data_IF_905947304044
#
_entry.id   IF_905947304044
#
_cell.length_a   1.000
_cell.length_b   1.000
_cell.length_c   1.000
_cell.angle_alpha   90.00
_cell.angle_beta   90.00
_cell.angle_gamma   90.00
#
_symmetry.space_group_name_H-M   'P 1'
#
loop_
_entity.id
_entity.type
_entity.pdbx_description
1 polymer ?
#
# COMPACT_ATOMS: atom_id res chain seq x y z
N UNK A 1 -11.32 19.80 -21.19
CA UNK A 1 -11.05 19.73 -20.11
C UNK A 1 -10.28 19.58 -18.97
N UNK A 2 -9.54 20.34 -18.79
CA UNK A 2 -7.75 20.30 -18.48
C UNK A 2 -7.90 19.49 -17.45
N UNK A 3 -6.85 18.62 -17.35
CA UNK A 3 -6.26 17.46 -16.35
C UNK A 3 -5.36 18.08 -15.59
N UNK A 4 -6.22 17.94 -14.05
CA UNK A 4 -5.30 19.00 -13.13
C UNK A 4 -4.80 17.71 -12.44
N UNK A 5 -3.59 17.50 -12.61
CA UNK A 5 -2.38 17.45 -11.81
C UNK A 5 -2.86 15.99 -11.12
N UNK A 6 -2.79 15.00 -11.24
CA UNK A 6 -1.95 14.03 -10.76
C UNK A 6 -0.60 14.31 -10.81
N UNK A 7 0.66 14.89 -9.64
CA UNK A 7 1.80 14.75 -9.41
C UNK A 7 2.13 13.01 -9.69
N UNK A 8 2.63 12.64 -10.59
CA UNK A 8 3.90 11.44 -10.83
C UNK A 8 4.97 11.68 -10.74
N UNK A 9 4.99 11.51 -9.27
CA UNK A 9 6.43 11.53 -8.62
C UNK A 9 6.84 9.88 -8.86
N UNK A 10 7.49 10.01 -10.05
CA UNK A 10 8.26 8.58 -10.58
C UNK A 10 9.49 8.54 -9.55
N UNK A 11 9.31 7.29 -8.57
CA UNK A 11 10.21 7.08 -7.74
C UNK A 11 11.09 6.32 -8.60
N UNK A 12 12.09 7.07 -8.49
CA UNK A 12 13.88 6.75 -9.40
C UNK A 12 14.56 6.44 -7.99
N UNK A 13 14.66 4.83 -8.12
CA UNK A 13 15.32 4.47 -6.65
C UNK A 13 16.85 4.66 -7.28
N UNK A 14 17.16 5.94 -7.01
CA UNK A 14 18.65 6.58 -7.07
C UNK A 14 19.51 5.25 -5.91
N UNK A 15 20.25 4.51 -6.00
CA UNK A 15 21.29 3.56 -5.53
C UNK A 15 21.66 2.93 -6.36
N UNK A 16 22.76 3.10 -7.13
CA UNK A 16 24.14 2.06 -6.76
C UNK A 16 25.21 3.18 -5.85
N UNK A 17 25.46 1.62 -4.62
CA UNK A 17 26.04 2.56 -4.12
C UNK A 17 25.68 1.73 -2.71
N UNK A 18 26.77 0.76 -2.06
CA UNK A 18 25.98 0.11 -0.87
C UNK A 18 25.68 0.87 0.20
N UNK A 19 24.81 1.32 0.65
CA UNK A 19 23.95 2.01 1.51
C UNK A 19 24.44 1.42 3.00
N UNK A 20 25.19 2.18 3.71
CA UNK A 20 25.47 1.67 4.73
C UNK A 20 24.04 1.84 5.57
N UNK A 21 23.93 1.61 6.86
CA UNK A 21 23.24 1.75 7.91
C UNK A 21 22.33 3.01 8.23
N UNK A 22 23.43 4.13 8.13
CA UNK A 22 23.54 5.31 8.63
C UNK A 22 22.69 6.35 7.83
N UNK A 23 22.32 5.86 6.78
CA UNK A 23 21.63 6.66 5.42
C UNK A 23 20.35 6.19 5.34
N UNK A 24 19.55 5.84 5.85
CA UNK A 24 18.17 4.97 5.50
C UNK A 24 17.39 6.43 5.57
N UNK A 25 16.54 6.81 4.77
CA UNK A 25 15.92 7.96 4.48
C UNK A 25 14.21 7.16 5.05
N UNK A 26 13.82 7.82 6.10
CA UNK A 26 12.91 7.11 6.66
C UNK A 26 11.36 8.31 6.47
N UNK A 27 10.25 7.36 5.83
CA UNK A 27 9.36 8.00 5.33
C UNK A 27 8.14 7.40 6.40
N UNK A 28 7.81 8.68 6.87
CA UNK A 28 6.36 8.97 8.09
C UNK A 28 5.12 8.29 7.31
N UNK A 29 4.47 7.25 8.10
CA UNK A 29 2.90 7.12 7.35
C UNK A 29 1.99 6.95 8.23
N UNK A 30 0.79 6.54 8.28
CA UNK A 30 -0.02 6.89 9.86
C UNK A 30 -0.57 5.35 8.87
N UNK A 31 -0.97 4.12 10.09
CA UNK A 31 -1.14 2.83 9.40
C UNK A 31 -2.77 2.81 9.63
N UNK A 32 -3.67 1.55 9.43
CA UNK A 32 -5.09 1.64 9.21
C UNK A 32 -5.51 1.38 11.10
N UNK A 33 -4.27 1.51 12.30
CA UNK A 33 -4.49 1.48 13.66
C UNK A 33 -4.66 3.38 13.61
N UNK A 34 -4.39 3.90 12.87
CA UNK A 34 -3.67 5.42 13.15
C UNK A 34 -2.60 5.79 13.61
N UNK A 35 -1.85 4.31 14.11
CA UNK A 35 -0.71 4.48 14.44
C UNK A 35 0.43 5.31 13.51
N UNK A 36 1.40 5.69 13.74
CA UNK A 36 2.12 6.46 13.13
C UNK A 36 3.54 5.96 12.85
N UNK A 37 4.17 5.17 11.62
CA UNK A 37 5.42 4.49 11.72
C UNK A 37 5.99 4.73 10.61
N UNK A 38 7.00 4.37 10.57
CA UNK A 38 8.23 4.83 9.41
C UNK A 38 8.72 3.77 8.41
N UNK A 39 9.40 3.83 7.69
CA UNK A 39 9.45 2.77 6.63
C UNK A 39 10.66 3.25 5.99
N UNK A 40 11.66 2.44 5.47
CA UNK A 40 12.88 2.38 4.64
C UNK A 40 12.81 1.63 3.40
N UNK A 41 14.15 1.88 2.67
CA UNK A 41 14.33 1.03 1.71
C UNK A 41 14.92 0.28 1.11
N UNK A 42 15.78 -0.63 1.06
CA UNK A 42 16.65 -1.50 0.77
C UNK A 42 16.46 -2.09 -0.59
N UNK A 43 17.55 -1.34 -2.16
CA UNK A 43 17.35 -2.20 -3.13
C UNK A 43 18.25 -3.57 -3.02
N UNK A 44 17.83 -4.16 -4.00
CA UNK A 44 18.74 -4.90 -4.54
C UNK A 44 19.48 -4.91 -6.08
N UNK A 45 21.02 -4.89 -6.05
CA UNK A 45 21.74 -4.32 -7.05
C UNK A 45 21.55 -4.71 -8.83
N UNK A 46 20.79 -6.08 -8.70
CA UNK A 46 20.71 -6.74 -9.32
C UNK A 46 19.14 -7.38 -9.44
N UNK A 47 18.42 -7.75 -11.04
CA UNK A 47 17.57 -8.26 -11.24
C UNK A 47 17.43 -8.69 -12.67
N UNK A 48 17.19 -9.88 -12.79
CA UNK A 48 17.51 -10.89 -13.71
C UNK A 48 16.13 -11.58 -14.28
N UNK A 49 14.68 -11.24 -14.07
CA UNK A 49 13.88 -11.81 -13.89
C UNK A 49 12.63 -11.09 -13.10
N UNK A 50 11.29 -11.22 -13.84
CA UNK A 50 10.10 -10.46 -13.34
C UNK A 50 9.89 -10.76 -11.63
N UNK A 51 10.43 -12.09 -11.38
CA UNK A 51 9.93 -13.05 -10.58
C UNK A 51 11.25 -12.43 -8.93
N UNK A 52 12.11 -11.87 -9.65
CA UNK A 52 13.35 -11.51 -8.95
C UNK A 52 12.74 -10.53 -7.73
N UNK A 53 13.10 -10.71 -6.29
CA UNK A 53 12.90 -9.87 -5.09
C UNK A 53 14.20 -8.50 -6.00
N UNK A 54 13.08 -7.49 -5.46
CA UNK A 54 13.73 -5.98 -5.75
C UNK A 54 14.25 -5.54 -4.85
N UNK A 55 13.87 -5.89 -3.08
CA UNK A 55 14.67 -5.39 -2.42
C UNK A 55 13.82 -5.79 -0.73
N UNK A 56 13.84 -5.14 0.24
CA UNK A 56 13.18 -5.09 1.15
C UNK A 56 12.84 -4.08 2.16
N UNK A 57 11.61 -4.04 2.54
CA UNK A 57 11.38 -2.75 3.42
C UNK A 57 11.53 -3.30 4.63
N UNK A 58 11.99 -1.86 5.19
CA UNK A 58 12.47 -1.98 6.87
C UNK A 58 11.29 -1.29 7.77
N UNK A 59 10.61 -1.76 8.43
CA UNK A 59 9.90 -0.30 9.30
C UNK A 59 10.03 -0.09 10.80
N UNK A 60 9.82 0.34 11.64
CA UNK A 60 10.09 0.91 12.61
C UNK A 60 8.79 1.73 13.64
N UNK A 61 8.30 1.46 14.63
CA UNK A 61 7.12 1.69 15.32
C UNK A 61 7.01 3.21 16.43
N UNK A 62 8.57 2.98 16.58
CA UNK A 62 8.89 4.61 17.20
C UNK A 62 9.89 5.16 16.59
N UNK A 63 9.36 6.71 16.71
CA UNK A 63 10.07 7.95 15.61
C UNK A 63 11.33 8.20 16.39
N UNK A 64 11.90 7.60 17.56
CA UNK A 64 13.66 7.73 17.97
C UNK A 64 14.40 7.21 17.26
N UNK A 65 15.49 8.29 17.35
CA UNK A 65 16.36 7.33 16.77
C UNK A 65 17.15 6.48 17.14
N UNK A 66 16.66 5.68 18.42
CA UNK A 66 17.15 4.80 18.87
C UNK A 66 16.47 3.46 19.01
N UNK A 67 15.14 3.49 17.80
CA UNK A 67 14.58 2.66 17.98
C UNK A 67 14.91 1.26 16.32
N UNK A 68 14.94 0.31 16.99
CA UNK A 68 15.04 -1.06 16.27
C UNK A 68 14.43 -0.91 14.86
N UNK A 69 15.18 -0.87 13.63
CA UNK A 69 14.10 -1.89 12.70
C UNK A 69 13.84 -3.06 12.67
N UNK A 70 12.65 -3.73 12.20
CA UNK A 70 12.71 -4.73 11.83
C UNK A 70 12.20 -4.84 10.16
N UNK A 71 12.67 -5.84 9.76
CA UNK A 71 12.06 -6.36 8.56
C UNK A 71 10.71 -6.36 7.91
N UNK A 72 9.91 -5.93 7.22
CA UNK A 72 8.45 -5.48 6.74
C UNK A 72 8.25 -6.84 5.85
N UNK A 73 9.01 -7.16 5.34
CA UNK A 73 8.97 -7.65 3.82
C UNK A 73 9.63 -7.37 2.26
N UNK A 74 9.98 -8.09 1.65
CA UNK A 74 10.79 -8.16 0.61
C UNK A 74 9.64 -7.66 -0.62
N UNK A 75 10.34 -6.86 -1.43
CA UNK A 75 9.40 -6.11 -2.14
C UNK A 75 9.39 -6.91 -3.77
N UNK A 76 8.47 -6.89 -3.93
CA UNK A 76 8.25 -7.44 -5.64
C UNK A 76 7.37 -5.87 -6.57
N UNK A 77 7.46 -6.48 -8.20
CA UNK A 77 6.67 -5.74 -8.85
C UNK A 77 5.12 -6.54 -9.35
N UNK A 78 4.26 -5.21 -9.18
CA UNK A 78 2.97 -5.73 -10.28
C UNK A 78 3.11 -4.64 -11.15
N UNK A 79 2.57 -4.51 -11.87
CA UNK A 79 2.35 -3.90 -13.28
C UNK A 79 0.88 -3.11 -12.76
N UNK A 80 0.45 -1.74 -13.33
CA UNK A 80 -0.61 -0.93 -13.49
C UNK A 80 -0.84 -1.21 -14.96
N UNK A 81 -2.44 -0.61 -15.04
CA UNK A 81 -2.79 -0.84 -16.61
C UNK A 81 -2.18 -0.06 -17.77
N UNK A 82 -1.23 0.81 -17.29
CA UNK A 82 0.09 1.35 -18.40
C UNK A 82 1.38 0.94 -18.37
N UNK A 83 1.66 -0.38 -17.81
CA UNK A 83 2.36 -1.36 -17.36
C UNK A 83 3.77 -0.46 -16.64
N UNK A 84 3.39 0.61 -15.25
CA UNK A 84 4.06 0.87 -14.84
C UNK A 84 3.87 -0.04 -13.32
N UNK A 85 5.54 0.03 -13.06
CA UNK A 85 6.22 -1.00 -11.94
C UNK A 85 5.32 -0.08 -10.89
N UNK A 86 5.12 -1.14 -9.92
CA UNK A 86 4.32 -0.49 -8.27
C UNK A 86 5.12 -1.61 -7.78
N UNK A 87 5.70 -0.94 -6.52
CA UNK A 87 6.48 -1.68 -5.10
C UNK A 87 5.59 -1.99 -4.74
N UNK A 88 5.26 -3.67 -4.54
CA UNK A 88 3.96 -4.37 -3.74
C UNK A 88 4.65 -5.50 -2.51
N UNK A 89 4.18 -5.16 -1.40
CA UNK A 89 4.45 -6.75 -0.27
C UNK A 89 3.01 -7.49 0.19
N UNK A 90 2.99 -8.64 -0.65
CA UNK A 90 2.07 -9.80 -0.26
C UNK A 90 2.35 -10.24 0.76
N UNK A 91 2.02 -10.16 2.27
CA UNK A 91 2.58 -10.49 3.33
C UNK A 91 1.38 -11.71 3.92
N UNK A 92 1.91 -12.99 3.87
CA UNK A 92 1.09 -13.67 4.60
C UNK A 92 1.33 -13.78 6.42
N UNK A 93 0.27 -13.29 6.79
CA UNK A 93 0.15 -12.61 8.22
C UNK A 93 0.55 -14.13 9.37
N UNK A 94 0.50 -15.38 8.98
CA UNK A 94 0.67 -16.46 9.68
C UNK A 94 2.08 -16.55 9.65
N UNK A 95 2.69 -16.49 8.70
CA UNK A 95 4.49 -16.90 8.78
C UNK A 95 5.57 -15.80 8.40
N UNK A 96 4.63 -14.57 8.43
CA UNK A 96 5.27 -13.53 7.99
C UNK A 96 6.41 -13.33 7.00
N UNK A 97 6.01 -14.19 6.00
CA UNK A 97 6.56 -14.17 4.74
C UNK A 97 6.21 -13.52 4.25
N UNK A 98 6.88 -12.64 2.54
CA UNK A 98 6.27 -11.99 1.87
C UNK A 98 5.97 -13.35 0.17
N UNK A 99 5.01 -13.02 0.01
CA UNK A 99 4.46 -13.92 -1.24
C UNK A 99 4.92 -13.37 -2.57
N UNK A 100 5.73 -13.74 -3.58
CA UNK A 100 6.02 -13.13 -4.91
C UNK A 100 4.51 -13.51 -5.63
N UNK A 101 4.26 -12.50 -6.07
CA UNK A 101 3.00 -12.55 -7.19
C UNK A 101 3.05 -13.08 -8.45
N UNK A 102 4.49 -13.27 -8.68
CA UNK A 102 4.63 -14.13 -10.13
C UNK A 102 5.27 -15.43 -9.47
N UNK A 103 4.76 -16.13 -8.45
CA UNK A 103 4.73 -17.76 -8.05
C UNK A 103 3.68 -18.13 -7.84
N UNK A 104 3.45 -19.34 -8.75
CA UNK A 104 1.73 -20.11 -8.84
C UNK A 104 1.78 -20.44 -7.00
N UNK A 105 2.86 -21.05 -6.16
CA UNK A 105 2.22 -21.91 -5.29
C UNK A 105 1.87 -20.82 -4.45
N UNK A 106 3.35 -19.61 -4.16
CA UNK A 106 2.56 -18.39 -3.32
C UNK A 106 1.05 -17.51 -3.51
N UNK A 107 0.96 -17.87 -4.95
CA UNK A 107 -0.43 -17.46 -5.56
C UNK A 107 -1.66 -18.27 -5.17
N UNK A 108 -1.49 -19.03 -5.00
CA UNK A 108 -1.94 -20.75 -4.62
C UNK A 108 -2.33 -20.69 -3.21
N UNK A 109 -0.76 -20.37 -2.50
CA UNK A 109 -1.38 -19.97 -0.71
C UNK A 109 -2.43 -18.93 -0.61
N UNK A 110 -1.67 -18.02 -1.02
CA UNK A 110 -2.90 -16.20 -0.93
C UNK A 110 -4.43 -16.47 -1.39
N UNK A 111 -4.24 -17.23 -2.55
CA UNK A 111 -5.92 -17.27 -2.69
C UNK A 111 -6.50 -17.89 -1.46
N UNK A 112 -6.48 -18.68 -0.96
CA UNK A 112 -6.83 -19.77 0.11
C UNK A 112 -6.50 -19.26 1.50
N UNK A 113 -5.62 -17.33 1.90
CA UNK A 113 -5.61 -17.76 2.90
C UNK A 113 -7.00 -16.76 3.40
N UNK A 114 -6.93 -16.87 4.76
CA UNK A 114 -8.13 -16.33 5.49
C UNK A 114 -8.09 -14.69 5.92
N UNK A 115 -6.67 -14.58 6.17
CA UNK A 115 -6.16 -12.90 5.89
C UNK A 115 -4.68 -12.93 5.24
N UNK A 116 -4.23 -11.93 4.47
CA UNK A 116 -3.12 -11.15 4.18
C UNK A 116 -3.33 -9.69 4.45
N UNK A 117 -1.96 -9.47 4.57
CA UNK A 117 -1.40 -8.08 4.36
C UNK A 117 -0.90 -7.27 3.20
N UNK A 118 -1.17 -6.10 2.09
CA UNK A 118 -0.50 -5.80 1.25
C UNK A 118 -0.20 -4.45 1.54
N UNK A 119 0.67 -4.22 1.26
CA UNK A 119 1.68 -2.86 0.89
C UNK A 119 1.54 -2.45 -0.12
N UNK A 120 1.59 -0.83 -0.50
CA UNK A 120 2.01 -0.63 -1.83
C UNK A 120 3.07 0.53 -1.64
N UNK A 121 4.14 0.95 -2.10
CA UNK A 121 4.85 2.02 -2.37
C UNK A 121 5.06 2.48 -3.71
N UNK A 122 4.81 4.14 -3.48
CA UNK A 122 5.19 4.54 -5.02
C UNK A 122 4.03 5.36 -5.48
N UNK A 123 4.14 6.20 -6.33
CA UNK A 123 3.17 7.23 -7.13
C UNK A 123 2.79 8.49 -6.09
N UNK A 124 3.79 8.83 -5.35
CA UNK A 124 3.81 9.51 -4.61
C UNK A 124 2.65 9.19 -2.61
N UNK A 125 2.38 7.97 -2.60
CA UNK A 125 1.48 6.96 -1.77
C UNK A 125 2.05 6.08 -0.91
N UNK A 126 2.16 5.70 0.15
CA UNK A 126 2.01 4.67 0.99
C UNK A 126 1.05 4.23 1.46
N UNK A 127 0.63 2.57 1.18
CA UNK A 127 -0.60 2.10 1.32
C UNK A 127 -0.22 1.16 1.64
N UNK A 128 -1.36 0.39 3.09
CA UNK A 128 -1.58 -0.13 3.70
C UNK A 128 -2.95 -0.77 3.68
N UNK A 129 -2.91 -2.32 3.41
CA UNK A 129 -4.57 -2.75 3.32
C UNK A 129 -4.44 -4.39 3.58
N UNK A 130 -5.42 -4.52 4.81
CA UNK A 130 -6.06 -5.74 5.23
C UNK A 130 -6.89 -6.13 4.75
N UNK A 131 -6.77 -7.67 4.50
CA UNK A 131 -7.63 -8.06 3.74
C UNK A 131 -8.02 -9.72 4.32
N UNK A 132 -9.54 -9.99 5.22
CA UNK A 132 -9.84 -11.00 5.36
C UNK A 132 -11.48 -11.45 5.05
N UNK A 133 -11.18 -12.98 5.41
CA UNK A 133 -11.99 -13.80 5.12
C UNK A 133 -12.19 -15.00 5.82
N UNK A 134 -13.33 -15.20 5.89
CA UNK A 134 -13.97 -16.85 7.13
C UNK A 134 -13.35 -17.70 6.57
N UNK A 135 -13.63 -18.13 5.06
CA UNK A 135 -13.15 -19.53 4.72
C UNK A 135 -11.95 -19.66 3.85
N UNK A 136 -11.80 -18.36 3.56
CA UNK A 136 -10.78 -18.29 2.02
C UNK A 136 -10.97 -17.25 0.98
N UNK A 137 -9.65 -16.56 1.05
CA UNK A 137 -9.84 -15.64 0.36
C UNK A 137 -11.01 -15.53 -1.32
N UNK A 138 -10.23 -16.21 -1.39
CA UNK A 138 -11.09 -15.90 -3.11
C UNK A 138 -12.27 -16.74 -3.73
N UNK A 139 -12.50 -17.48 -2.36
CA UNK A 139 -13.76 -18.18 -2.12
C UNK A 139 -14.49 -17.47 -1.63
N UNK A 140 -14.40 -16.13 -0.52
CA UNK A 140 -15.22 -15.66 -0.12
C UNK A 140 -15.56 -14.46 -1.36
N UNK A 141 -14.37 -13.95 -1.63
CA UNK A 141 -14.60 -12.53 -2.67
C UNK A 141 -15.51 -13.03 -3.73
N UNK A 142 -15.71 -14.14 -4.31
CA UNK A 142 -16.35 -15.14 -5.13
C UNK A 142 -18.04 -14.95 -5.31
N UNK A 143 -18.06 -15.07 -3.43
CA UNK A 143 -19.39 -15.40 -2.83
C UNK A 143 -20.43 -13.95 -2.59
N UNK A 144 -21.16 -14.63 -1.70
CA UNK A 144 -21.87 -13.17 -1.18
C UNK A 144 -21.39 -12.61 0.09
N UNK A 145 -20.46 -13.76 0.26
CA UNK A 145 -19.68 -13.31 1.50
C UNK A 145 -19.11 -12.17 1.64
N UNK A 146 -18.23 -11.73 0.69
CA UNK A 146 -17.53 -11.20 0.18
C UNK A 146 -16.25 -11.05 1.51
N UNK A 147 -15.27 -10.32 1.13
CA UNK A 147 -13.81 -10.36 1.86
C UNK A 147 -13.64 -8.83 2.59
N UNK A 148 -13.66 -9.02 3.55
CA UNK A 148 -13.31 -7.74 4.75
C UNK A 148 -11.73 -6.41 4.49
N UNK A 149 -11.94 -5.13 3.96
CA UNK A 149 -10.71 -5.45 3.75
C UNK A 149 -11.04 -3.43 4.99
N UNK A 150 -9.61 -3.33 5.46
CA UNK A 150 -9.32 -2.51 5.65
C UNK A 150 -7.72 -1.30 5.52
N UNK A 151 -8.23 -0.90 4.90
CA UNK A 151 -7.02 0.20 4.34
C UNK A 151 -6.86 1.21 4.74
N UNK A 152 -5.22 2.19 4.85
CA UNK A 152 -5.17 3.61 5.19
C UNK A 152 -3.86 3.54 3.67
N UNK A 153 -4.12 4.65 3.23
CA UNK A 153 -3.40 5.09 1.96
C UNK A 153 -3.11 6.68 2.06
N UNK A 154 -1.75 6.68 2.68
CA UNK A 154 -1.37 8.43 3.12
C UNK A 154 -0.80 9.21 1.42
N UNK A 155 -1.42 9.92 1.06
CA UNK A 155 -0.87 10.54 0.23
C UNK A 155 -0.31 12.18 0.27
N UNK A 156 1.71 11.48 -0.13
CA UNK A 156 1.97 12.83 0.28
C UNK A 156 1.67 14.44 -0.63
N UNK A 157 2.21 15.26 0.13
CA UNK A 157 1.89 17.05 -0.38
C UNK A 157 3.03 16.94 -1.78
N UNK A 158 3.81 16.46 -1.44
CA UNK A 158 5.30 16.94 -2.24
C UNK A 158 6.39 16.02 -1.44
N UNK A 159 7.33 15.62 -2.72
CA UNK A 159 8.39 14.81 -2.29
C UNK A 159 9.76 14.82 -1.33
N UNK A 160 9.03 16.09 -0.30
CA UNK A 160 9.79 15.87 1.09
C UNK A 160 9.14 14.84 1.76
N UNK A 161 8.07 14.04 1.48
CA UNK A 161 7.52 13.35 2.64
C UNK A 161 7.05 13.73 3.90
N UNK A 162 7.05 14.89 4.17
CA UNK A 162 6.68 15.44 5.87
C UNK A 162 5.53 15.66 5.84
N UNK A 163 5.10 16.29 4.60
CA UNK A 163 3.26 16.25 5.03
C UNK A 163 2.33 14.77 4.43
N UNK A 164 1.36 14.95 4.76
CA UNK A 164 0.51 13.90 3.83
C UNK A 164 -0.97 14.02 4.35
N UNK A 165 -1.87 13.23 3.67
CA UNK A 165 -3.10 13.46 3.92
C UNK A 165 -3.19 11.73 3.56
N UNK A 166 -4.48 10.98 4.95
CA UNK A 166 -4.82 9.90 4.60
C UNK A 166 -6.17 9.60 4.75
N UNK A 167 -6.23 8.43 4.01
CA UNK A 167 -7.54 7.80 3.57
C UNK A 167 -7.37 6.21 4.44
N UNK A 168 -8.23 6.40 5.33
CA UNK A 168 -8.67 5.51 5.87
C UNK A 168 -10.00 4.61 5.73
N UNK A 169 -10.14 3.37 5.08
CA UNK A 169 -11.20 3.32 4.67
C UNK A 169 -11.90 1.47 5.36
N UNK A 170 -13.04 1.09 5.31
CA UNK A 170 -13.39 -0.33 5.82
C UNK A 170 -14.25 -0.84 4.85
N UNK A 171 -14.49 -1.61 4.51
CA UNK A 171 -15.51 -1.96 3.63
C UNK A 171 -15.65 -3.80 3.42
N UNK A 172 -17.14 -4.31 2.92
CA UNK A 172 -16.83 -5.86 2.55
C UNK A 172 -16.80 -5.83 0.94
N UNK A 173 -15.77 -6.15 0.20
CA UNK A 173 -15.75 -6.11 -1.07
C UNK A 173 -16.10 -7.51 -1.93
N UNK A 174 -16.81 -6.79 -2.98
CA UNK A 174 -17.13 -8.32 -3.78
C UNK A 174 -16.54 -8.62 -5.58
N UNK A 175 -15.90 -9.97 -5.59
CA UNK A 175 -15.93 -9.68 -7.07
C UNK A 175 -16.89 -9.16 -8.32
N UNK A 176 -17.88 -8.86 -8.29
CA UNK A 176 -18.57 -8.22 -8.94
C UNK A 176 -18.44 -6.71 -9.04
N UNK A 177 -17.27 -6.10 -8.14
CA UNK A 177 -17.65 -4.47 -7.58
C UNK A 177 -18.45 -3.74 -6.58
N UNK A 178 -19.04 -4.79 -6.30
CA UNK A 178 -20.30 -4.17 -5.10
C UNK A 178 -19.63 -4.45 -4.55
N UNK A 179 -19.82 -3.47 -3.31
CA UNK A 179 -18.92 -2.82 -1.81
C UNK A 179 -20.41 -2.88 -0.47
N UNK A 180 -20.55 -3.35 1.07
CA UNK A 180 -20.82 -2.87 2.10
C UNK A 180 -20.53 -2.57 3.08
N UNK A 181 -21.11 -2.21 3.96
CA UNK A 181 -20.42 -1.91 5.09
C UNK A 181 -19.15 -0.37 4.77
N UNK A 182 -19.42 0.12 3.73
CA UNK A 182 -18.27 1.14 3.57
C UNK A 182 -18.09 2.30 4.76
N UNK A 183 -17.05 2.33 5.29
CA UNK A 183 -16.48 3.64 5.72
C UNK A 183 -15.70 4.30 5.28
N UNK A 184 -15.24 5.64 5.23
CA UNK A 184 -14.07 6.26 5.13
C UNK A 184 -13.71 7.47 6.56
N UNK A 185 -12.74 7.50 6.47
CA UNK A 185 -12.65 8.54 7.30
C UNK A 185 -10.93 9.33 6.78
N UNK A 186 -10.94 10.40 6.84
CA UNK A 186 -9.63 11.42 6.51
C UNK A 186 -9.20 11.56 7.63
N UNK A 187 -7.77 11.66 7.47
CA UNK A 187 -6.62 12.63 8.83
C UNK A 187 -5.35 12.73 8.26
N UNK A 188 -5.00 13.55 8.77
CA UNK A 188 -4.07 14.62 8.24
C UNK A 188 -2.39 14.68 8.96
N UNK A 189 -1.59 15.01 8.66
CA UNK A 189 -0.61 15.17 8.87
C UNK A 189 0.78 16.23 8.25
N UNK A 190 0.05 17.25 8.49
CA UNK A 190 0.42 18.64 7.47
C UNK A 190 0.45 19.65 8.50
N UNK A 191 1.82 20.08 8.18
CA UNK A 191 2.46 21.04 9.59
C UNK A 191 2.32 23.26 8.74
N UNK A 192 2.02 22.30 7.41
CA UNK A 192 1.96 24.18 6.61
C UNK A 192 0.81 24.40 6.75
N UNK A 193 0.24 25.47 7.38
CA UNK A 193 -1.09 25.45 7.34
C UNK A 193 -1.73 25.54 6.20
N UNK A 194 -1.28 26.33 5.24
CA UNK A 194 -1.60 27.14 3.84
C UNK A 194 -2.16 25.69 3.27
N UNK A 195 -0.92 24.47 3.11
CA UNK A 195 -0.65 23.11 2.16
C UNK A 195 -2.00 22.58 3.02
N UNK A 196 -2.56 22.80 4.28
CA UNK A 196 -3.33 22.08 5.36
C UNK A 196 -4.73 22.47 4.55
N UNK A 197 -5.19 23.52 4.71
CA UNK A 197 -6.15 24.51 4.39
C UNK A 197 -6.77 23.90 2.89
N UNK A 198 -5.74 23.86 1.82
CA UNK A 198 -5.86 23.52 0.65
C UNK A 198 -6.39 22.04 0.14
N UNK A 199 -5.50 20.67 1.35
CA UNK A 199 -5.52 20.00 1.32
C UNK A 199 -6.72 19.24 1.89
N UNK A 200 -7.94 20.25 2.88
CA UNK A 200 -9.21 19.79 3.69
C UNK A 200 -10.28 20.28 3.00
N UNK A 201 -9.42 21.52 1.82
CA UNK A 201 -11.15 21.74 0.82
C UNK A 201 -11.21 20.71 -0.35
N UNK A 202 -9.93 19.84 -1.11
CA UNK A 202 -9.91 19.08 -2.04
C UNK A 202 -10.55 17.77 -1.47
N UNK A 203 -10.26 17.20 0.31
CA UNK A 203 -10.52 16.19 0.34
C UNK A 203 -11.87 16.29 0.45
N UNK A 204 -12.93 17.58 1.16
CA UNK A 204 -14.24 17.75 1.50
C UNK A 204 -14.84 17.67 -0.43
N UNK A 205 -13.90 18.02 -1.20
CA UNK A 205 -14.75 18.29 -2.37
C UNK A 205 -14.51 16.27 -2.81
N UNK A 206 -13.69 15.80 -2.72
CA UNK A 206 -13.38 14.55 -3.71
C UNK A 206 -12.66 13.38 -2.59
N UNK A 207 -12.71 13.92 -1.39
CA UNK A 207 -11.84 12.52 -0.11
C UNK A 207 -13.09 11.23 -0.48
N UNK A 208 -14.24 11.34 -0.53
CA UNK A 208 -14.82 10.03 -0.61
C UNK A 208 -15.04 9.48 -2.14
N UNK A 209 -15.04 9.87 -3.48
CA UNK A 209 -14.56 9.62 -4.54
C UNK A 209 -13.16 9.48 -4.47
N UNK A 210 -11.92 9.58 -4.06
CA UNK A 210 -10.57 8.79 -4.13
C UNK A 210 -10.78 7.75 -2.95
N UNK A 211 -11.47 7.87 -2.03
CA UNK A 211 -11.32 6.07 -1.41
C UNK A 211 -12.30 5.30 -2.33
N UNK A 212 -13.40 5.38 -3.04
CA UNK A 212 -13.77 4.55 -3.70
C UNK A 212 -12.81 4.56 -4.95
N UNK A 213 -12.43 4.98 -5.11
CA UNK A 213 -11.17 4.40 -6.28
C UNK A 213 -10.21 3.42 -5.25
N UNK A 214 -9.83 4.14 -4.59
CA UNK A 214 -8.55 2.90 -3.95
C UNK A 214 -9.69 1.40 -4.03
N UNK A 215 -10.94 1.80 -3.37
CA UNK A 215 -11.46 0.49 -3.28
C UNK A 215 -11.58 -0.64 -4.20
N UNK A 216 -11.77 0.52 -5.65
CA UNK A 216 -11.89 -0.28 -7.16
C UNK A 216 -10.45 -0.69 -7.11
N UNK A 217 -9.44 0.12 -6.75
CA UNK A 217 -7.93 -0.67 -6.77
C UNK A 217 -7.94 -1.60 -6.40
N UNK A 218 -8.21 -2.36 -5.17
CA UNK A 218 -7.97 -3.23 -4.13
C UNK A 218 -9.13 -4.33 -4.85
N UNK A 219 -10.78 -4.26 -5.54
CA UNK A 219 -11.19 -5.29 -5.86
C UNK A 219 -10.33 -5.49 -7.48
N UNK A 220 -9.70 -4.61 -7.84
CA UNK A 220 -8.95 -4.74 -9.39
C UNK A 220 -7.50 -6.04 -9.17
N UNK A 221 -6.81 -5.59 -8.02
CA UNK A 221 -5.82 -6.68 -7.35
C UNK A 221 -6.47 -7.73 -6.84
N UNK A 222 -7.60 -8.24 -6.33
CA UNK A 222 -8.00 -9.36 -6.14
C UNK A 222 -8.64 -10.02 -7.17
N UNK A 223 -9.24 -9.46 -8.64
CA UNK A 223 -9.76 -9.88 -9.36
C UNK A 223 -8.41 -10.44 -10.22
N UNK A 224 -7.41 -9.50 -10.38
CA UNK A 224 -6.77 -9.61 -11.88
C UNK A 224 -5.02 -10.45 -11.35
N UNK A 225 -5.46 -10.73 -9.96
CA UNK A 225 -4.06 -10.84 -9.35
C UNK A 225 -3.87 -12.24 -8.65
N UNK A 226 -4.62 -11.84 -7.69
CA UNK A 226 -4.72 -12.87 -6.22
C UNK A 226 -6.19 -14.27 -6.30
N UNK A 227 -6.85 -13.59 -7.15
CA UNK A 227 -8.07 -14.64 -7.45
C UNK A 227 -8.31 -14.76 -8.85
N UNK A 228 -7.52 -14.63 -9.71
CA UNK A 228 -7.61 -14.96 -11.37
C UNK A 228 -8.18 -17.08 -11.14
#
# INVERSE_FOLDING_TARGET
MKQKYLFIASMALAGCGSMSESNKYWIQYKDIDQSVKEVSFWSREQFHSPSDVKGTVYQRDNLTHLATSTPLGEIYHIYDVNHIPMNVIFLDTKTQRSLNPQNAQDMAQLSKATQFDFYEFGKGRIAHAVFSAKTGLCQDFKSKRGVALKMATNYYTDDSYKGYYVSVIHAIIRHNGQHTDFAYTPAFSIADTKALAMTQALEKQDGERVAQMNLKEKVTLLTNIVCQ
#
